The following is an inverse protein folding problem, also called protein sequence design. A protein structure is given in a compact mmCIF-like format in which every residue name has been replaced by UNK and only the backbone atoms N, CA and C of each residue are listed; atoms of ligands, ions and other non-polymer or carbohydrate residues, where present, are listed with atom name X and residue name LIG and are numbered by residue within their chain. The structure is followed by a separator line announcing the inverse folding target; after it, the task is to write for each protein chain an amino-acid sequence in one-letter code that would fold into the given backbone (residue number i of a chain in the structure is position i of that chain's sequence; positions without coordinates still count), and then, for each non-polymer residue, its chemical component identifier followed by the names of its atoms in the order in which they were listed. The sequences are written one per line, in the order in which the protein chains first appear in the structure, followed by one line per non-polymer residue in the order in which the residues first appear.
data_IF_911152671753
#
_entry.id   IF_911152671753
#
_cell.length_a   1.000
_cell.length_b   1.000
_cell.length_c   1.000
_cell.angle_alpha   90.00
_cell.angle_beta   90.00
_cell.angle_gamma   90.00
#
_symmetry.space_group_name_H-M   'P 1'
#
loop_
_entity.id
_entity.type
_entity.pdbx_description
1 polymer ?
#
# COMPACT_ATOMS: atom_id res chain seq x y z
N UNK A 1 -12.06 17.30 -15.66
CA UNK A 1 -11.92 16.92 -17.37
C UNK A 1 -11.46 18.37 -17.71
N UNK A 2 -12.89 19.07 -18.22
CA UNK A 2 -13.36 20.62 -18.77
C UNK A 2 -12.60 21.28 -18.34
N UNK A 3 -12.16 21.74 -17.20
CA UNK A 3 -11.43 22.83 -16.26
C UNK A 3 -10.06 22.80 -16.49
N UNK A 4 -9.79 21.21 -16.90
CA UNK A 4 -8.47 21.49 -17.28
C UNK A 4 -7.63 21.09 -18.16
N UNK A 5 -8.59 21.38 -19.69
CA UNK A 5 -8.18 21.21 -20.88
C UNK A 5 -8.91 22.60 -21.60
N UNK A 6 -9.71 23.48 -20.61
CA UNK A 6 -10.50 24.48 -20.90
C UNK A 6 -10.98 24.24 -21.96
N UNK A 7 -12.16 23.38 -21.89
CA UNK A 7 -13.20 22.69 -22.34
C UNK A 7 -14.52 23.08 -22.05
N UNK A 8 -16.02 23.12 -22.31
CA UNK A 8 -17.08 23.41 -21.93
C UNK A 8 -17.57 21.77 -21.77
N UNK A 9 -18.34 21.22 -20.68
CA UNK A 9 -18.78 20.24 -20.28
C UNK A 9 -20.40 20.12 -21.26
N UNK A 10 -20.41 19.63 -22.51
CA UNK A 10 -21.97 19.53 -23.29
C UNK A 10 -23.10 18.95 -22.23
N UNK A 11 -24.10 19.38 -22.20
CA UNK A 11 -25.19 18.83 -21.63
C UNK A 11 -25.65 19.26 -20.20
N UNK A 12 -24.83 19.84 -19.76
CA UNK A 12 -25.01 20.25 -18.38
C UNK A 12 -26.06 21.18 -18.50
N UNK A 13 -27.03 21.25 -17.69
CA UNK A 13 -28.51 22.38 -17.57
C UNK A 13 -28.30 23.67 -17.60
N UNK A 14 -26.99 23.89 -16.95
CA UNK A 14 -26.60 25.08 -16.66
C UNK A 14 -25.96 25.86 -17.83
N UNK A 15 -25.50 25.76 -19.07
CA UNK A 15 -24.84 25.82 -19.97
C UNK A 15 -26.10 26.29 -21.54
N UNK A 16 -26.74 25.64 -21.61
CA UNK A 16 -27.97 25.61 -22.03
C UNK A 16 -27.40 25.56 -24.07
N UNK A 17 -26.47 25.11 -24.30
CA UNK A 17 -25.72 24.91 -25.74
C UNK A 17 -26.22 23.64 -26.28
N UNK A 18 -27.07 23.79 -27.24
CA UNK A 18 -27.50 22.97 -28.05
C UNK A 18 -26.49 22.29 -28.97
N UNK A 19 -26.58 20.91 -29.03
CA UNK A 19 -25.43 20.24 -29.72
C UNK A 19 -25.29 21.04 -30.88
N UNK A 20 -26.25 21.36 -32.06
CA UNK A 20 -25.69 21.90 -33.33
C UNK A 20 -24.84 23.53 -33.10
N UNK A 21 -24.99 23.77 -32.16
CA UNK A 21 -24.07 25.74 -32.21
C UNK A 21 -22.93 25.13 -31.15
N UNK A 22 -21.96 23.98 -31.55
CA UNK A 22 -20.92 24.00 -30.56
C UNK A 22 -19.83 24.12 -31.56
N UNK A 23 -19.28 24.98 -31.31
CA UNK A 23 -17.87 25.49 -31.79
C UNK A 23 -16.91 24.82 -31.41
N UNK A 24 -15.78 25.27 -32.55
CA UNK A 24 -13.99 24.67 -32.15
C UNK A 24 -13.52 25.20 -30.84
N UNK A 25 -14.19 26.41 -30.83
CA UNK A 25 -13.35 27.35 -29.11
C UNK A 25 -13.80 26.68 -27.91
N UNK A 26 -14.93 25.57 -28.13
CA UNK A 26 -15.44 25.21 -26.74
C UNK A 26 -15.08 23.78 -26.61
N UNK A 27 -14.45 23.63 -27.38
CA UNK A 27 -13.14 22.19 -27.17
C UNK A 27 -12.16 22.51 -26.21
N UNK A 28 -12.25 21.43 -25.77
CA UNK A 28 -10.57 21.18 -24.71
C UNK A 28 -9.86 21.15 -25.24
N UNK A 29 -8.56 21.63 -25.02
CA UNK A 29 -6.80 21.49 -25.67
C UNK A 29 -5.98 21.16 -24.76
N UNK A 30 -5.21 19.76 -25.28
CA UNK A 30 -4.10 19.19 -24.65
C UNK A 30 -3.26 19.00 -25.81
N UNK A 31 -1.62 18.76 -25.02
CA UNK A 31 -0.67 18.60 -25.87
C UNK A 31 -0.16 17.87 -26.10
N UNK A 32 -0.41 16.74 -25.16
CA UNK A 32 -0.42 14.60 -25.81
C UNK A 32 -1.93 14.36 -25.37
N UNK A 33 -2.18 13.14 -25.96
CA UNK A 33 -3.14 12.32 -25.78
C UNK A 33 -2.17 10.75 -26.15
N UNK A 34 -2.38 9.82 -24.95
CA UNK A 34 -2.02 8.75 -25.01
C UNK A 34 -2.98 7.61 -24.51
N UNK A 35 -3.78 7.07 -25.88
CA UNK A 35 -5.05 6.05 -25.54
C UNK A 35 -4.23 4.53 -25.71
N UNK A 36 -4.51 4.14 -24.49
CA UNK A 36 -4.17 2.36 -24.60
C UNK A 36 -5.83 1.55 -24.71
N UNK A 37 -5.62 0.47 -24.32
CA UNK A 37 -6.57 -0.24 -24.21
C UNK A 37 -7.34 -0.18 -23.31
N UNK A 38 -7.18 0.13 -21.91
CA UNK A 38 -7.54 -0.10 -20.98
C UNK A 38 -7.67 1.33 -20.47
N UNK A 39 -6.57 2.63 -20.90
CA UNK A 39 -6.47 3.82 -20.25
C UNK A 39 -6.56 4.92 -21.33
N UNK A 40 -6.90 6.21 -20.78
CA UNK A 40 -6.67 7.42 -21.95
C UNK A 40 -6.01 8.42 -21.01
N UNK A 41 -4.97 8.82 -21.59
CA UNK A 41 -4.11 9.86 -20.44
C UNK A 41 -4.46 11.16 -21.49
N UNK A 42 -4.52 12.82 -20.63
CA UNK A 42 -4.48 14.09 -21.31
C UNK A 42 -3.42 14.81 -20.44
N UNK A 43 -2.40 14.80 -21.50
CA UNK A 43 -1.13 14.90 -20.69
C UNK A 43 -0.83 17.02 -21.21
N UNK A 44 -0.85 18.09 -20.76
CA UNK A 44 -0.22 18.94 -20.81
C UNK A 44 -1.72 19.55 -21.57
N UNK A 45 -2.77 19.65 -20.71
CA UNK A 45 -4.09 20.57 -20.67
C UNK A 45 -3.78 21.69 -20.31
N UNK A 46 -4.20 22.60 -21.58
CA UNK A 46 -4.58 24.18 -21.58
C UNK A 46 -5.57 24.78 -20.82
N UNK A 47 -6.24 24.31 -19.65
CA UNK A 47 -6.92 25.22 -19.02
C UNK A 47 -7.03 26.64 -18.61
N UNK A 48 -7.30 27.08 -18.01
CA UNK A 48 -7.44 28.50 -17.14
C UNK A 48 -6.35 28.51 -15.90
N UNK A 49 -5.27 28.89 -15.63
CA UNK A 49 -4.51 28.58 -14.52
C UNK A 49 -5.53 28.62 -13.46
N UNK A 50 -6.26 30.29 -13.23
CA UNK A 50 -7.85 30.74 -11.98
C UNK A 50 -8.50 29.36 -11.77
N UNK A 51 -9.02 29.13 -12.84
CA UNK A 51 -10.44 27.95 -13.05
C UNK A 51 -9.66 26.67 -12.37
N UNK A 52 -8.46 26.59 -12.83
CA UNK A 52 -7.85 25.19 -12.02
C UNK A 52 -7.87 25.95 -10.24
N UNK A 53 -6.85 26.40 -9.90
CA UNK A 53 -6.75 26.66 -8.92
C UNK A 53 -7.99 26.81 -7.93
N UNK A 54 -9.00 27.74 -8.62
CA UNK A 54 -10.55 27.55 -7.81
C UNK A 54 -11.28 26.27 -7.87
N UNK A 55 -10.53 25.15 -8.54
CA UNK A 55 -11.64 23.66 -8.47
C UNK A 55 -10.45 23.13 -7.93
N UNK A 56 -9.28 23.20 -7.65
CA UNK A 56 -8.69 22.92 -6.44
C UNK A 56 -8.62 23.14 -5.20
N UNK A 57 -9.08 24.27 -5.18
CA UNK A 57 -9.33 24.90 -3.82
C UNK A 57 -10.68 24.58 -2.90
N UNK A 58 -11.75 24.46 -3.97
CA UNK A 58 -13.02 23.60 -3.63
C UNK A 58 -13.08 22.39 -3.21
N UNK A 59 -11.99 21.23 -4.20
CA UNK A 59 -12.12 19.89 -3.38
C UNK A 59 -11.15 19.97 -2.99
N UNK A 60 -10.49 20.57 -1.91
CA UNK A 60 -9.47 20.39 -0.83
C UNK A 60 -10.36 20.74 0.27
N UNK A 61 -11.46 21.89 -0.39
CA UNK A 61 -12.31 22.18 1.19
C UNK A 61 -13.80 21.11 1.51
N UNK A 62 -14.09 20.48 -0.13
CA UNK A 62 -14.27 18.77 0.54
C UNK A 62 -13.63 17.98 1.23
N UNK A 63 -12.82 17.87 0.67
CA UNK A 63 -11.39 16.47 1.38
C UNK A 63 -11.71 16.94 3.25
N UNK A 64 -11.73 18.08 3.33
CA UNK A 64 -11.58 18.41 4.77
C UNK A 64 -13.21 18.14 5.54
N UNK A 65 -13.96 17.77 4.89
CA UNK A 65 -15.36 18.21 5.54
C UNK A 65 -16.24 16.04 5.36
N UNK A 66 -15.60 15.87 4.77
CA UNK A 66 -15.70 14.23 3.81
C UNK A 66 -15.64 13.45 5.16
N UNK A 67 -16.22 12.47 5.67
CA UNK A 67 -15.69 11.87 6.72
C UNK A 67 -15.68 10.43 5.89
N UNK A 68 -16.20 10.00 4.43
CA UNK A 68 -16.06 8.81 4.12
C UNK A 68 -14.41 8.45 3.39
N UNK A 69 -14.01 7.28 3.83
CA UNK A 69 -12.65 7.07 3.36
C UNK A 69 -12.47 6.93 1.54
N UNK A 70 -13.62 6.36 1.27
CA UNK A 70 -13.66 6.21 -0.31
C UNK A 70 -13.86 7.33 -0.77
N UNK A 71 -14.27 8.37 -0.53
CA UNK A 71 -14.64 9.72 -0.95
C UNK A 71 -13.36 10.26 -0.93
N UNK A 72 -12.90 10.40 0.13
CA UNK A 72 -11.42 10.73 0.45
C UNK A 72 -10.56 10.36 -0.91
N UNK A 73 -10.34 9.45 -0.94
CA UNK A 73 -9.69 8.76 -1.63
C UNK A 73 -9.73 9.13 -3.23
N UNK A 74 -11.18 9.23 -3.96
CA UNK A 74 -11.69 9.57 -4.90
C UNK A 74 -11.55 11.08 -5.14
N UNK A 75 -11.64 12.13 -3.97
CA UNK A 75 -11.31 13.90 -3.90
C UNK A 75 -9.72 13.77 -4.26
N UNK A 76 -8.92 12.99 -3.43
CA UNK A 76 -7.49 13.06 -3.15
C UNK A 76 -6.61 12.73 -4.82
N UNK A 77 -7.49 11.67 -5.57
CA UNK A 77 -6.95 11.10 -7.06
C UNK A 77 -7.43 12.57 -8.18
N UNK A 78 -8.81 12.95 -8.03
CA UNK A 78 -9.08 14.23 -8.56
C UNK A 78 -7.98 15.17 -8.22
N UNK A 79 -8.05 15.63 -6.75
CA UNK A 79 -7.42 16.87 -6.47
C UNK A 79 -5.40 16.52 -7.35
N UNK A 80 -5.13 15.88 -6.90
CA UNK A 80 -3.94 14.95 -8.01
C UNK A 80 -3.94 15.42 -9.32
N UNK A 81 -4.72 14.89 -9.91
CA UNK A 81 -5.11 15.03 -11.09
C UNK A 81 -4.87 16.54 -11.68
N UNK A 82 -5.35 17.59 -11.43
CA UNK A 82 -5.70 18.87 -11.12
C UNK A 82 -4.55 19.87 -10.79
N UNK A 83 -4.09 19.28 -9.88
CA UNK A 83 -2.59 20.26 -9.04
C UNK A 83 -1.49 20.01 -9.91
N UNK A 84 -1.22 19.78 -11.41
CA UNK A 84 0.05 19.33 -12.32
C UNK A 84 0.52 18.20 -11.44
N UNK A 85 0.23 17.86 -10.49
CA UNK A 85 1.24 16.45 -9.75
C UNK A 85 0.84 15.19 -10.06
N UNK A 86 0.98 14.72 -11.61
CA UNK A 86 0.59 13.37 -12.12
C UNK A 86 1.88 12.96 -12.72
N UNK A 87 3.11 12.60 -11.75
CA UNK A 87 4.30 11.59 -12.57
C UNK A 87 3.81 10.20 -13.15
N UNK A 88 4.39 10.47 -14.18
CA UNK A 88 4.10 8.57 -14.73
C UNK A 88 5.47 8.09 -14.28
N UNK A 89 5.70 7.24 -13.55
CA UNK A 89 6.77 6.06 -13.60
C UNK A 89 6.24 5.02 -14.76
N UNK A 90 7.47 4.81 -15.96
CA UNK A 90 7.66 3.62 -16.98
C UNK A 90 8.13 3.02 -15.99
N UNK A 91 7.87 2.06 -16.44
CA UNK A 91 8.72 0.52 -15.85
C UNK A 91 9.15 -0.31 -16.76
N UNK A 92 10.26 -0.95 -17.02
CA UNK A 92 10.74 -1.40 -18.36
C UNK A 92 11.66 -2.78 -17.87
N UNK A 93 11.67 -3.71 -18.83
CA UNK A 93 12.03 -5.23 -19.21
C UNK A 93 12.59 -6.00 -20.05
N UNK A 94 13.29 -7.18 -19.81
CA UNK A 94 13.34 -7.92 -20.59
C UNK A 94 12.38 -8.83 -21.22
N UNK A 95 11.69 -9.21 -20.37
CA UNK A 95 10.62 -10.43 -20.28
C UNK A 95 9.39 -9.39 -19.21
N UNK A 96 8.17 -9.78 -19.58
CA UNK A 96 6.87 -9.77 -18.54
C UNK A 96 7.08 -9.69 -17.50
N UNK A 97 7.49 -11.16 -16.82
CA UNK A 97 7.25 -11.62 -15.78
C UNK A 97 8.87 -10.93 -14.92
N UNK A 98 9.81 -9.99 -15.71
CA UNK A 98 10.58 -8.93 -15.38
C UNK A 98 9.90 -7.73 -15.05
N UNK A 99 8.98 -7.32 -15.77
CA UNK A 99 8.63 -6.38 -16.14
C UNK A 99 7.49 -6.08 -14.59
N UNK A 100 6.79 -7.04 -14.78
CA UNK A 100 6.06 -7.20 -13.60
C UNK A 100 6.18 -7.21 -12.24
N UNK A 101 7.32 -7.75 -11.72
CA UNK A 101 8.19 -8.02 -10.51
C UNK A 101 8.88 -6.29 -10.20
N UNK A 102 9.21 -5.80 -11.45
CA UNK A 102 9.91 -4.58 -11.16
C UNK A 102 8.50 -3.57 -10.76
N UNK A 103 7.36 -3.75 -10.94
CA UNK A 103 6.32 -2.95 -11.21
C UNK A 103 5.96 -2.97 -9.96
N UNK A 104 5.68 -4.11 -9.71
CA UNK A 104 5.22 -4.61 -7.84
C UNK A 104 6.21 -4.01 -7.02
N UNK A 105 7.49 -4.14 -7.41
CA UNK A 105 8.70 -3.33 -6.44
C UNK A 105 8.67 -2.10 -6.26
N UNK A 106 8.03 -0.87 -7.52
CA UNK A 106 8.24 0.27 -7.62
C UNK A 106 6.72 0.88 -6.88
N UNK A 107 5.24 -0.20 -7.02
CA UNK A 107 4.38 -0.02 -6.44
C UNK A 107 4.57 0.34 -4.97
N UNK A 108 5.25 -0.79 -4.39
CA UNK A 108 5.66 -1.14 -2.88
C UNK A 108 6.47 0.25 -2.43
N UNK A 109 7.59 0.56 -3.20
CA UNK A 109 8.52 1.56 -2.76
C UNK A 109 7.37 3.05 -2.63
N UNK A 110 6.65 2.94 -3.90
CA UNK A 110 6.02 4.40 -3.66
C UNK A 110 5.10 4.25 -2.19
N UNK A 111 4.38 3.03 -2.12
CA UNK A 111 3.43 3.11 -0.75
C UNK A 111 4.17 3.42 0.41
N UNK A 112 5.25 2.37 0.46
CA UNK A 112 6.82 2.50 1.73
C UNK A 112 6.48 4.20 1.81
N UNK A 113 7.09 5.25 0.93
CA UNK A 113 7.40 6.42 1.08
C UNK A 113 6.26 7.22 1.45
N UNK A 114 5.22 7.00 0.86
CA UNK A 114 3.93 7.73 1.44
C UNK A 114 3.73 7.38 2.77
N UNK A 115 3.63 6.18 3.29
CA UNK A 115 3.97 5.38 4.64
C UNK A 115 4.77 6.64 5.46
N UNK A 116 6.10 6.67 4.78
CA UNK A 116 7.31 7.45 6.11
C UNK A 116 6.75 8.85 6.14
N UNK A 117 6.26 9.68 4.85
CA UNK A 117 5.76 10.60 5.16
C UNK A 117 4.60 11.00 6.18
N UNK A 118 4.02 10.32 5.85
CA UNK A 118 2.47 10.30 6.63
C UNK A 118 3.04 9.75 8.45
N UNK A 119 3.79 9.24 8.62
CA UNK A 119 4.11 8.89 10.25
C UNK A 119 5.06 8.70 10.65
N UNK A 120 6.30 8.94 9.94
CA UNK A 120 7.89 9.08 9.76
C UNK A 120 8.48 7.55 9.51
N UNK A 121 9.85 7.70 10.21
CA UNK A 121 10.53 6.57 9.59
C UNK A 121 11.07 5.91 11.33
N UNK A 122 11.52 5.05 11.40
CA UNK A 122 12.00 3.87 12.28
C UNK A 122 13.24 3.28 11.66
N UNK A 123 14.43 2.52 12.81
CA UNK A 123 15.30 1.54 12.21
C UNK A 123 14.54 0.34 12.09
N UNK A 124 15.05 -0.03 10.57
CA UNK A 124 14.41 -0.93 10.00
C UNK A 124 15.20 -2.54 10.70
N UNK A 125 14.38 -3.81 9.54
CA UNK A 125 15.41 -5.04 10.31
C UNK A 125 14.23 -5.66 11.19
N UNK A 126 13.66 -5.37 11.90
CA UNK A 126 12.79 -5.27 12.75
C UNK A 126 13.49 -4.94 14.34
N UNK A 127 14.34 -3.89 14.07
CA UNK A 127 15.00 -3.48 15.54
C UNK A 127 14.22 -2.76 15.95
N UNK A 128 13.28 -1.99 15.42
CA UNK A 128 12.38 -1.26 16.09
C UNK A 128 11.41 -2.30 16.86
N UNK A 129 10.44 -2.89 16.50
CA UNK A 129 10.24 -4.04 17.23
C UNK A 129 10.71 -4.15 18.86
N UNK A 130 12.11 -4.47 18.02
CA UNK A 130 13.24 -5.03 19.40
C UNK A 130 13.25 -3.88 20.87
N UNK A 131 13.28 -2.41 19.86
CA UNK A 131 13.54 -1.35 20.98
C UNK A 131 11.95 -1.35 21.70
N UNK A 132 10.75 -1.79 21.05
CA UNK A 132 9.74 -1.51 22.19
C UNK A 132 9.53 -2.41 23.24
N UNK A 133 10.37 -3.49 23.23
CA UNK A 133 10.53 -4.80 24.22
C UNK A 133 10.41 -4.08 25.97
N UNK A 134 10.86 -2.83 26.46
CA UNK A 134 11.04 -2.41 27.41
C UNK A 134 9.69 -2.20 27.59
N UNK A 135 8.61 -1.20 27.03
CA UNK A 135 7.76 -0.68 27.18
C UNK A 135 7.06 -1.24 27.40
N UNK A 136 7.01 -2.98 27.37
CA UNK A 136 5.85 -4.14 27.79
C UNK A 136 6.14 -3.84 29.15
N UNK A 137 7.32 -3.33 30.11
CA UNK A 137 7.44 -3.52 31.20
C UNK A 137 6.48 -2.67 32.32
N UNK A 138 6.22 -1.77 31.94
CA UNK A 138 5.69 -0.87 32.41
C UNK A 138 4.20 -1.23 32.02
N UNK A 139 3.88 -1.89 31.89
CA UNK A 139 2.30 -2.73 31.86
C UNK A 139 2.23 -3.64 33.45
N UNK A 140 1.04 -3.54 33.45
CA UNK A 140 0.91 -4.57 35.18
C UNK A 140 -0.10 -5.14 34.47
N UNK A 141 0.19 -6.39 34.58
CA UNK A 141 -0.95 -7.54 34.22
C UNK A 141 -1.84 -7.65 35.35
N UNK A 142 -3.34 -7.48 35.85
CA UNK A 142 -4.37 -8.13 36.83
C UNK A 142 -4.09 -9.27 37.26
N UNK A 143 -3.95 -10.58 36.67
CA UNK A 143 -3.97 -11.73 36.64
C UNK A 143 -2.99 -12.23 35.85
N UNK A 144 -2.69 -13.75 36.33
CA UNK A 144 -1.53 -14.55 35.53
C UNK A 144 -1.54 -14.43 33.76
N UNK A 145 -3.33 -14.89 33.26
CA UNK A 145 -3.32 -15.21 32.16
C UNK A 145 -2.75 -13.34 31.53
N UNK A 146 -3.14 -12.37 31.85
CA UNK A 146 -2.67 -11.22 31.10
C UNK A 146 -0.82 -11.45 31.21
N UNK A 147 -0.74 -11.51 32.32
CA UNK A 147 0.84 -11.94 32.32
C UNK A 147 1.50 -12.70 31.65
N UNK A 148 0.42 -13.82 30.94
CA UNK A 148 1.19 -14.67 29.83
C UNK A 148 0.84 -14.59 28.55
N UNK A 149 0.16 -13.23 28.11
CA UNK A 149 -0.41 -12.10 27.19
C UNK A 149 0.96 -11.66 26.84
N UNK A 150 1.21 -10.65 27.75
CA UNK A 150 2.47 -9.82 27.95
C UNK A 150 3.92 -10.69 27.60
N UNK A 151 4.10 -12.06 27.93
CA UNK A 151 5.15 -12.33 27.56
C UNK A 151 4.94 -13.22 26.23
N UNK A 152 3.78 -13.22 25.44
CA UNK A 152 3.55 -13.82 24.19
C UNK A 152 4.13 -12.61 23.42
N UNK A 153 3.64 -11.21 23.33
CA UNK A 153 3.91 -10.39 22.53
C UNK A 153 5.60 -10.08 23.08
N UNK A 154 6.05 -9.82 23.91
CA UNK A 154 7.62 -9.93 24.50
C UNK A 154 8.03 -11.05 23.30
N UNK A 155 7.86 -12.07 23.08
CA UNK A 155 8.63 -13.04 22.27
C UNK A 155 8.31 -12.53 20.71
N UNK A 156 7.41 -12.76 20.38
CA UNK A 156 6.59 -12.18 19.12
C UNK A 156 7.30 -10.91 18.80
N UNK A 157 7.37 -9.92 19.55
CA UNK A 157 8.51 -9.00 19.00
C UNK A 157 10.14 -9.09 18.53
N UNK A 158 10.40 -9.91 19.07
CA UNK A 158 11.84 -10.96 18.52
C UNK A 158 11.87 -11.46 17.27
N UNK A 159 10.68 -12.34 17.05
CA UNK A 159 10.41 -13.00 15.66
C UNK A 159 11.06 -12.46 14.33
N UNK A 160 10.48 -11.01 14.20
CA UNK A 160 11.15 -10.51 13.04
C UNK A 160 12.02 -10.32 12.36
N UNK A 161 13.07 -9.57 13.66
CA UNK A 161 14.42 -9.74 13.87
C UNK A 161 15.02 -11.10 13.61
N UNK A 162 14.84 -11.93 14.22
CA UNK A 162 15.28 -13.35 14.02
C UNK A 162 15.03 -14.18 12.69
N UNK A 163 13.66 -13.86 12.20
CA UNK A 163 13.35 -14.57 10.79
C UNK A 163 14.56 -13.81 9.55
N UNK A 164 14.97 -12.51 9.63
CA UNK A 164 15.60 -12.00 8.87
C UNK A 164 16.92 -12.01 8.82
N UNK A 165 18.12 -12.22 10.36
CA UNK A 165 18.56 -13.04 10.35
C UNK A 165 18.95 -14.45 9.73
N UNK A 166 17.64 -15.51 10.21
CA UNK A 166 18.09 -16.92 9.86
C UNK A 166 17.81 -16.87 8.43
N UNK A 167 17.16 -16.08 7.69
CA UNK A 167 17.45 -16.05 6.58
C UNK A 167 18.06 -15.98 5.54
N UNK A 168 18.95 -14.67 5.97
CA UNK A 168 20.58 -14.57 6.14
C UNK A 168 21.84 -15.17 6.41
N UNK A 169 21.07 -16.65 6.81
CA UNK A 169 21.97 -17.69 7.12
C UNK A 169 22.96 -17.81 8.61
N UNK A 170 22.17 -16.92 9.50
CA UNK A 170 23.06 -16.85 10.40
C UNK A 170 21.68 -17.20 12.41
N UNK A 171 22.26 -17.06 13.00
CA UNK A 171 21.83 -17.48 14.24
C UNK A 171 20.55 -16.40 14.92
N UNK A 172 19.87 -16.26 14.82
CA UNK A 172 18.80 -15.18 14.52
C UNK A 172 18.72 -14.69 16.43
N UNK A 173 18.96 -15.89 17.32
CA UNK A 173 18.93 -15.44 18.98
C UNK A 173 20.00 -14.76 18.93
N UNK A 174 21.37 -15.05 18.39
CA UNK A 174 22.51 -14.57 18.94
C UNK A 174 22.43 -13.06 18.17
N UNK A 175 22.06 -12.78 16.88
CA UNK A 175 21.89 -11.68 16.57
C UNK A 175 20.91 -10.74 17.19
N UNK A 176 19.43 -11.42 17.57
CA UNK A 176 18.37 -10.34 18.77
C UNK A 176 19.07 -10.12 19.76
N UNK A 177 19.92 -10.92 20.15
CA UNK A 177 20.46 -10.43 21.82
C UNK A 177 21.81 -9.06 21.92
N UNK A 178 22.02 -9.59 20.80
CA UNK A 178 23.60 -8.35 20.14
C UNK A 178 22.86 -7.55 20.12
N UNK A 179 21.73 -7.08 19.58
CA UNK A 179 20.74 -5.71 19.32
C UNK A 179 20.60 -5.08 20.23
N UNK A 180 19.95 -6.16 21.28
CA UNK A 180 19.12 -5.88 22.50
C UNK A 180 20.32 -5.08 23.64
N UNK A 181 21.78 -5.70 23.37
CA UNK A 181 22.74 -5.18 24.23
C UNK A 181 23.65 -4.07 23.35
N UNK A 182 23.07 -3.81 22.43
CA UNK A 182 23.26 -2.42 21.63
C UNK A 182 23.15 -1.07 21.96
N UNK A 183 23.59 -0.06 21.51
CA UNK A 183 22.73 1.25 21.37
C UNK A 183 21.37 1.24 20.72
N UNK A 184 20.67 2.55 20.59
CA UNK A 184 19.01 2.56 20.80
C UNK A 184 18.94 2.14 18.77
N UNK A 185 20.16 2.62 17.96
CA UNK A 185 19.87 3.12 16.83
C UNK A 185 20.97 2.06 15.67
N UNK A 186 21.77 0.98 16.68
CA UNK A 186 22.44 -0.30 16.47
C UNK A 186 21.42 -1.29 16.34
N UNK A 187 21.57 -1.69 15.18
CA UNK A 187 21.09 -3.04 14.75
C UNK A 187 21.86 -3.74 13.80
N UNK A 188 21.33 -4.89 13.40
CA UNK A 188 21.76 -5.82 12.02
C UNK A 188 21.53 -5.69 10.81
N UNK A 189 22.59 -5.20 9.91
CA UNK A 189 22.85 -5.62 8.46
C UNK A 189 22.71 -6.65 7.82
N UNK A 190 21.49 -7.75 7.65
CA UNK A 190 21.72 -8.51 6.98
C UNK A 190 22.07 -9.18 5.81
N UNK A 191 22.65 -7.89 4.93
CA UNK A 191 22.82 -8.50 3.53
C UNK A 191 24.16 -8.09 3.85
N UNK A 192 25.04 -7.02 4.92
CA UNK A 192 26.66 -7.40 5.01
C UNK A 192 27.22 -7.81 6.21
N UNK A 193 26.60 -8.76 6.78
CA UNK A 193 26.66 -9.47 7.80
C UNK A 193 27.13 -8.50 9.03
N UNK A 194 26.97 -7.39 9.52
CA UNK A 194 27.34 -6.01 9.99
C UNK A 194 26.68 -5.63 11.25
N UNK A 195 26.96 -5.26 12.39
CA UNK A 195 26.33 -4.61 13.24
C UNK A 195 26.31 -2.73 13.06
N UNK A 196 25.39 -2.12 12.67
CA UNK A 196 25.70 -0.74 12.76
C UNK A 196 24.37 0.14 12.80
N UNK A 197 24.12 1.59 12.76
CA UNK A 197 23.86 2.54 13.28
C UNK A 197 22.95 2.32 11.94
N UNK A 198 21.46 1.60 12.07
CA UNK A 198 20.39 1.11 10.72
C UNK A 198 19.88 2.52 10.00
N UNK A 199 19.79 3.81 10.70
CA UNK A 199 19.01 4.56 10.35
C UNK A 199 20.50 5.66 9.26
N UNK A 200 21.38 5.48 9.85
CA UNK A 200 22.45 6.44 9.07
C UNK A 200 23.38 5.49 7.73
N UNK A 201 22.82 3.82 8.17
CA UNK A 201 23.07 3.32 6.83
C UNK A 201 22.23 3.01 5.92
N UNK A 202 20.68 4.05 6.50
CA UNK A 202 19.34 3.63 5.04
C UNK A 202 18.71 2.47 5.23
N UNK A 203 18.67 1.52 5.99
CA UNK A 203 18.46 0.79 6.99
C UNK A 203 16.88 1.11 7.58
N UNK A 204 15.56 1.61 6.74
CA UNK A 204 14.52 2.27 7.61
C UNK A 204 13.36 1.49 7.16
N UNK A 205 12.15 1.89 7.87
CA UNK A 205 11.07 1.15 7.88
C UNK A 205 10.10 2.18 8.38
N UNK A 206 8.85 2.59 7.54
CA UNK A 206 7.87 3.17 7.87
C UNK A 206 7.26 2.97 9.01
N UNK A 207 7.38 3.86 9.75
CA UNK A 207 6.84 4.03 11.16
C UNK A 207 5.05 2.81 10.98
N UNK A 208 4.11 3.67 10.30
CA UNK A 208 3.00 3.28 10.02
C UNK A 208 2.81 1.84 9.54
N UNK A 209 3.67 1.41 9.24
CA UNK A 209 3.69 0.09 7.88
C UNK A 209 4.51 -1.26 9.35
N UNK A 210 4.80 -0.37 10.27
CA UNK A 210 5.60 -1.32 11.58
C UNK A 210 4.66 -1.53 12.53
N UNK A 211 3.56 -0.11 12.56
CA UNK A 211 2.41 -0.50 13.76
C UNK A 211 1.40 -1.32 13.34
N UNK A 212 0.90 -0.74 11.63
CA UNK A 212 0.03 -1.32 11.42
C UNK A 212 0.02 -3.22 11.20
N UNK A 213 1.20 -3.37 10.64
CA UNK A 213 1.67 -4.98 10.87
C UNK A 213 1.78 -5.68 12.37
N UNK A 214 1.78 -4.88 13.32
CA UNK A 214 1.41 -5.36 14.82
C UNK A 214 0.61 -5.65 15.30
N UNK A 215 -0.80 -4.67 14.93
CA UNK A 215 -1.92 -4.32 15.41
C UNK A 215 -2.67 -5.51 14.88
N UNK A 216 -2.56 -5.36 13.17
CA UNK A 216 -3.43 -6.58 12.55
C UNK A 216 -2.94 -7.85 12.99
N UNK A 217 -1.54 -8.32 12.66
CA UNK A 217 -1.34 -9.98 13.10
C UNK A 217 -2.04 -9.93 14.90
N UNK A 218 -1.67 -9.03 16.02
CA UNK A 218 -2.22 -9.13 17.04
C UNK A 218 -4.07 -9.42 17.19
N UNK A 219 -4.45 -8.91 16.30
CA UNK A 219 -5.79 -8.61 15.86
C UNK A 219 -6.35 -10.08 15.86
N UNK A 220 -5.91 -10.84 14.78
CA UNK A 220 -6.01 -11.56 13.87
C UNK A 220 -5.65 -13.08 14.94
N UNK A 221 -4.60 -12.53 15.81
CA UNK A 221 -4.11 -13.57 16.78
C UNK A 221 -4.73 -13.90 17.59
N UNK A 222 -5.48 -12.65 18.77
CA UNK A 222 -6.68 -12.46 19.53
C UNK A 222 -7.77 -13.51 18.84
N UNK A 223 -8.47 -13.13 17.50
CA UNK A 223 -9.69 -13.48 17.57
C UNK A 223 -9.32 -15.23 16.98
N UNK A 224 -8.40 -15.55 16.73
CA UNK A 224 -8.24 -17.52 16.33
C UNK A 224 -7.76 -17.48 17.97
N UNK A 225 -6.99 -16.77 19.04
CA UNK A 225 -6.79 -17.42 20.39
C UNK A 225 -8.01 -17.99 20.91
N UNK A 226 -9.23 -17.40 20.73
CA UNK A 226 -10.58 -17.37 21.44
C UNK A 226 -11.36 -18.16 20.77
N UNK A 227 -10.98 -19.18 19.38
CA UNK A 227 -12.18 -19.64 18.95
C UNK A 227 -11.76 -20.95 19.63
N UNK A 228 -13.10 -21.26 20.00
CA UNK A 228 -12.93 -22.87 20.85
C UNK A 228 -13.70 -23.83 19.52
N UNK A 229 -14.19 -23.35 18.21
CA UNK A 229 -14.52 -24.23 17.33
C UNK A 229 -14.93 -23.48 16.10
N UNK A 230 -14.45 -24.58 14.86
CA UNK A 230 -14.53 -23.85 13.66
C UNK A 230 -16.09 -25.13 12.54
N UNK A 231 -16.35 -24.50 11.98
CA UNK A 231 -18.08 -24.74 11.25
C UNK A 231 -17.59 -24.65 9.70
N UNK A 232 -16.77 -26.00 9.32
CA UNK A 232 -16.15 -26.06 7.46
C UNK A 232 -17.70 -26.58 7.06
N UNK A 233 -17.29 -26.51 5.63
CA UNK A 233 -18.53 -27.43 4.68
C UNK A 233 -17.55 -28.85 4.42
N UNK A 234 -18.36 -30.18 4.92
CA UNK A 234 -17.69 -30.72 4.55
C UNK A 234 -16.85 -31.23 3.29
N UNK A 235 -15.78 -32.31 2.90
CA UNK A 235 -14.84 -32.27 1.65
C UNK A 235 -15.69 -32.72 0.48
N UNK A 236 -15.72 -31.62 -0.42
CA UNK A 236 -16.48 -32.41 -1.45
C UNK A 236 -15.94 -33.86 -2.18
N UNK A 237 -16.21 -35.01 -2.30
CA UNK A 237 -16.23 -36.08 -2.43
C UNK A 237 -15.92 -35.49 -4.03
N UNK A 238 -14.20 -35.67 -4.56
CA UNK A 238 -14.00 -35.62 -6.10
C UNK A 238 -14.14 -36.68 -6.76
N UNK A 239 -15.41 -36.66 -7.48
CA UNK A 239 -15.62 -38.12 -8.72
C UNK A 239 -14.81 -38.49 -9.30
N UNK A 240 -13.59 -39.09 -9.39
CA UNK A 240 -13.28 -40.00 -10.16
C UNK A 240 -13.84 -40.06 -11.55
N UNK A 241 -13.14 -39.20 -12.38
CA UNK A 241 -13.84 -39.14 -14.07
C UNK A 241 -14.05 -40.69 -14.45
N UNK A 242 -15.01 -40.95 -14.67
CA UNK A 242 -15.83 -41.98 -15.11
C UNK A 242 -15.90 -41.29 -16.74
N UNK A 243 -15.54 -41.02 -17.53
CA UNK A 243 -16.10 -40.16 -18.91
C UNK A 243 -16.66 -41.38 -19.49
N UNK A 244 -17.90 -41.51 -19.37
CA UNK A 244 -18.00 -41.90 -20.72
C UNK A 244 -18.68 -41.27 -21.53
N UNK A 245 -17.40 -41.44 -22.42
CA UNK A 245 -17.04 -40.76 -23.74
C UNK A 245 -17.49 -41.82 -25.23
N UNK A 246 -18.91 -41.55 -25.06
CA UNK A 246 -19.33 -41.97 -26.41
C UNK A 246 -19.16 -41.22 -27.61
N UNK A 247 -18.32 -41.96 -28.73
CA UNK A 247 -17.61 -41.35 -29.56
C UNK A 247 -18.73 -41.55 -31.18
N UNK A 248 -20.06 -41.07 -30.89
CA UNK A 248 -21.02 -40.86 -32.04
C UNK A 248 -20.33 -40.10 -33.14
N UNK A 249 -19.65 -41.05 -34.05
CA UNK A 249 -19.82 -40.75 -35.10
C UNK A 249 -20.07 -39.53 -36.18
N UNK A 250 -20.02 -38.54 -36.98
CA UNK A 250 -21.45 -37.60 -38.00
C UNK A 250 -20.52 -36.46 -38.49
N UNK A 251 -20.38 -36.89 -39.36
CA UNK A 251 -19.77 -36.02 -40.78
C UNK A 251 -20.79 -34.85 -41.05
N UNK A 252 -20.07 -33.69 -40.84
CA UNK A 252 -20.76 -32.95 -42.28
C UNK A 252 -20.16 -31.07 -41.82
#
# INVERSE_FOLDING_TARGET
MAVATGGIVFGDEAMGLALEDIQAHDFGKVGEVVVTKDDTLLLKGRGDPATIEKQVAAIAEQLETTNSDYEKEKLNERLAKLSDGVAVLKVGGASEVEVNEKKDRVTDALNATRAAVEEGIVPGGGCALLRCIPALDAIKPANSDQKIGVDIIRRALRIPAMTIARNAGVEGSLVVEKILQSGPEVGYDALNGEYVNMVEKGIIDPTKVVRTALMDAAGVASLLSTAEAVITELPKEEKEGGMPGGMGGGMF
#
